data_IF_274736946446
#
_entry.id   IF_274736946446
#
_cell.length_a   1.000
_cell.length_b   1.000
_cell.length_c   1.000
_cell.angle_alpha   90.00
_cell.angle_beta   90.00
_cell.angle_gamma   90.00
#
_symmetry.space_group_name_H-M   'P 1'
#
loop_
_entity.id
_entity.type
_entity.pdbx_description
1 polymer ?
#
# COMPACT_ATOMS: atom_id res chain seq x y z
N UNK A 1 -19.80 -5.82 -18.42
CA UNK A 1 -19.98 -7.48 -18.32
C UNK A 1 -18.99 -8.10 -18.61
N UNK A 2 -17.69 -7.96 -19.67
CA UNK A 2 -16.52 -8.53 -20.00
C UNK A 2 -15.22 -8.12 -18.72
N UNK A 3 -15.49 -7.18 -18.38
CA UNK A 3 -14.15 -6.82 -17.55
C UNK A 3 -14.67 -7.62 -16.25
N UNK A 4 -15.94 -7.59 -15.82
CA UNK A 4 -16.40 -8.68 -14.57
C UNK A 4 -16.01 -9.79 -14.50
N UNK A 5 -16.43 -10.56 -15.38
CA UNK A 5 -16.34 -11.80 -15.70
C UNK A 5 -14.94 -12.11 -15.62
N UNK A 6 -13.34 -11.34 -16.07
CA UNK A 6 -12.41 -11.52 -16.70
C UNK A 6 -12.00 -11.83 -14.36
N UNK A 7 -12.13 -10.99 -14.37
CA UNK A 7 -11.51 -10.71 -12.52
C UNK A 7 -12.26 -11.78 -11.88
N UNK A 8 -13.24 -12.71 -11.98
CA UNK A 8 -14.04 -13.46 -11.33
C UNK A 8 -13.15 -15.16 -11.85
N UNK A 9 -12.82 -14.50 -12.88
CA UNK A 9 -11.87 -15.96 -13.70
C UNK A 9 -10.55 -15.94 -13.14
N UNK A 10 -9.93 -15.02 -12.69
CA UNK A 10 -8.79 -14.60 -12.20
C UNK A 10 -7.82 -14.28 -10.73
N UNK A 11 -9.10 -13.30 -9.92
CA UNK A 11 -8.94 -13.14 -8.50
C UNK A 11 -9.65 -14.10 -7.75
N UNK A 12 -11.08 -14.86 -8.41
CA UNK A 12 -12.19 -15.11 -7.59
C UNK A 12 -12.84 -14.28 -6.68
N UNK A 13 -12.76 -13.09 -7.45
CA UNK A 13 -14.25 -12.38 -6.69
C UNK A 13 -15.57 -13.03 -6.89
N UNK A 14 -16.02 -12.63 -5.73
CA UNK A 14 -17.57 -12.85 -5.65
C UNK A 14 -18.10 -11.38 -6.30
N UNK A 15 -19.51 -11.43 -6.61
CA UNK A 15 -20.27 -9.70 -6.85
C UNK A 15 -19.47 -8.96 -5.79
N UNK A 16 -19.85 -9.12 -4.51
CA UNK A 16 -20.21 -8.38 -3.41
C UNK A 16 -18.45 -7.66 -3.53
N UNK A 17 -17.42 -8.49 -3.60
CA UNK A 17 -16.30 -7.94 -3.66
C UNK A 17 -15.74 -6.66 -4.88
N UNK A 18 -16.26 -7.60 -6.09
CA UNK A 18 -16.12 -6.27 -7.09
C UNK A 18 -17.15 -5.16 -6.89
N UNK A 19 -17.86 -5.37 -5.96
CA UNK A 19 -19.09 -4.11 -5.50
C UNK A 19 -18.09 -3.36 -4.92
N UNK A 20 -17.57 -3.66 -3.85
CA UNK A 20 -16.36 -2.95 -2.40
C UNK A 20 -15.03 -1.93 -2.84
N UNK A 21 -14.88 -3.35 -4.07
CA UNK A 21 -13.58 -2.60 -5.38
C UNK A 21 -14.13 -1.82 -6.31
N UNK A 22 -14.98 -1.60 -6.84
CA UNK A 22 -15.58 -0.47 -7.48
C UNK A 22 -16.08 0.22 -7.08
N UNK A 23 -16.84 0.53 -5.73
CA UNK A 23 -16.95 1.66 -5.00
C UNK A 23 -15.31 2.44 -4.38
N UNK A 24 -14.34 1.60 -3.80
CA UNK A 24 -13.24 2.57 -3.74
C UNK A 24 -12.85 2.93 -5.09
N UNK A 25 -12.61 2.21 -6.07
CA UNK A 25 -11.91 2.64 -7.11
C UNK A 25 -12.83 2.54 -8.63
N UNK A 26 -13.48 3.41 -8.84
CA UNK A 26 -14.42 3.21 -9.95
C UNK A 26 -13.85 2.54 -11.71
N UNK A 27 -12.76 3.55 -11.75
CA UNK A 27 -11.85 3.92 -12.70
C UNK A 27 -11.28 2.43 -12.69
N UNK A 28 -11.38 0.94 -12.34
CA UNK A 28 -10.95 -0.53 -12.47
C UNK A 28 -11.58 -1.01 -13.60
N UNK A 29 -12.45 -0.24 -13.64
CA UNK A 29 -13.33 -1.01 -14.63
C UNK A 29 -12.87 -0.34 -16.52
N UNK A 30 -11.67 0.47 -16.09
CA UNK A 30 -11.24 0.95 -17.58
C UNK A 30 -10.11 0.28 -17.39
N UNK A 31 -9.42 -0.34 -16.28
CA UNK A 31 -8.21 -0.74 -16.35
C UNK A 31 -7.91 -2.16 -17.61
N UNK A 32 -6.68 -2.25 -18.32
CA UNK A 32 -7.00 -3.38 -19.08
C UNK A 32 -6.35 -4.79 -17.95
N UNK A 33 -7.26 -5.47 -18.83
CA UNK A 33 -7.01 -6.86 -18.62
C UNK A 33 -5.57 -7.69 -18.36
N UNK A 34 -5.15 -7.32 -19.22
CA UNK A 34 -3.63 -7.17 -19.52
C UNK A 34 -2.39 -7.01 -18.10
N UNK A 35 -2.93 -5.63 -18.12
CA UNK A 35 -2.08 -4.70 -16.55
C UNK A 35 -2.74 -5.55 -15.57
N UNK A 36 -3.88 -5.82 -14.91
CA UNK A 36 -4.36 -6.61 -13.82
C UNK A 36 -3.60 -7.91 -13.57
N UNK A 37 -3.72 -8.65 -14.96
CA UNK A 37 -3.05 -10.20 -14.72
C UNK A 37 -1.41 -9.49 -14.51
N UNK A 38 -0.86 -8.49 -14.85
CA UNK A 38 0.73 -8.47 -14.78
C UNK A 38 1.04 -8.38 -13.35
N UNK A 39 0.04 -7.25 -12.30
CA UNK A 39 0.31 -7.60 -11.44
C UNK A 39 -0.22 -8.67 -10.64
N UNK A 40 -1.15 -9.03 -10.66
CA UNK A 40 -1.27 -10.23 -10.10
C UNK A 40 -0.41 -11.11 -10.07
N UNK A 41 0.10 -11.77 -11.23
CA UNK A 41 1.01 -12.44 -11.55
C UNK A 41 2.55 -12.41 -11.03
N UNK A 42 2.70 -10.44 -10.76
CA UNK A 42 3.75 -10.11 -9.94
C UNK A 42 3.92 -10.75 -8.45
N UNK A 43 2.54 -9.94 -7.71
CA UNK A 43 2.53 -10.16 -6.66
C UNK A 43 2.79 -11.67 -6.15
N UNK A 44 1.81 -12.69 -6.87
CA UNK A 44 2.17 -14.11 -6.55
C UNK A 44 3.54 -14.18 -6.87
N UNK A 45 4.33 -13.83 -8.03
CA UNK A 45 5.53 -14.37 -7.72
C UNK A 45 6.90 -13.97 -6.20
N UNK A 46 5.96 -12.61 -6.02
CA UNK A 46 6.20 -11.95 -4.07
C UNK A 46 6.24 -12.93 -2.93
N UNK A 47 5.29 -13.96 -3.65
CA UNK A 47 4.59 -15.21 -2.66
C UNK A 47 3.74 -15.00 -2.03
N UNK A 48 3.22 -14.04 -2.26
CA UNK A 48 1.27 -13.53 -2.13
C UNK A 48 0.57 -15.15 -2.48
N UNK A 49 -0.17 -15.54 -1.49
CA UNK A 49 -1.24 -16.77 -2.20
C UNK A 49 -2.45 -15.76 -2.87
N UNK A 50 -3.18 -16.15 -3.58
CA UNK A 50 -4.57 -15.85 -4.29
C UNK A 50 -5.43 -14.94 -3.58
N UNK A 51 -5.63 -15.87 -2.15
CA UNK A 51 -6.19 -15.42 -1.21
C UNK A 51 -5.86 -14.16 -0.12
N UNK A 52 -4.89 -13.65 -0.03
CA UNK A 52 -3.78 -12.65 0.13
C UNK A 52 -3.82 -11.97 -0.92
N UNK A 53 -3.56 -11.74 -1.90
CA UNK A 53 -3.86 -11.03 -3.17
C UNK A 53 -5.27 -10.06 -3.36
N UNK A 54 -5.86 -11.42 -3.10
CA UNK A 54 -7.41 -10.70 -3.04
C UNK A 54 -7.85 -9.91 -2.34
N UNK A 55 -7.14 -10.03 -1.15
CA UNK A 55 -7.43 -9.24 0.12
C UNK A 55 -6.98 -8.06 -0.26
N UNK A 56 -5.74 -7.96 -1.00
CA UNK A 56 -5.01 -6.80 -1.05
C UNK A 56 -5.57 -6.44 -1.77
N UNK A 57 -6.23 -6.41 -2.61
CA UNK A 57 -6.94 -5.68 -3.89
C UNK A 57 -8.17 -5.22 -3.23
N UNK A 58 -9.14 -5.99 -2.79
CA UNK A 58 -10.31 -5.27 -1.67
C UNK A 58 -10.14 -4.33 -0.82
N UNK A 59 -8.88 -4.05 -0.76
CA UNK A 59 -8.48 -3.16 0.55
C UNK A 59 -8.31 -1.85 -0.35
N UNK A 60 -7.28 -1.96 -0.72
CA UNK A 60 -6.47 -0.78 -1.98
C UNK A 60 -6.49 -1.16 -3.75
N UNK A 61 -7.87 -1.06 -4.00
CA UNK A 61 -7.52 -1.33 -5.67
C UNK A 61 -6.36 -0.77 -6.32
N UNK A 62 -5.94 0.17 -6.01
CA UNK A 62 -4.80 0.86 -6.56
C UNK A 62 -3.65 0.25 -7.09
N UNK A 63 -3.13 -0.57 -6.17
CA UNK A 63 -2.02 -1.78 -6.17
C UNK A 63 -2.53 -2.34 -7.83
N UNK A 64 -3.03 -2.28 -8.52
CA UNK A 64 -3.62 -3.23 -9.75
C UNK A 64 -3.02 -1.94 -11.03
N UNK A 65 -3.34 -0.53 -10.59
CA UNK A 65 -2.95 0.45 -11.51
C UNK A 65 -1.64 1.06 -11.54
N UNK A 66 -0.43 0.61 -10.37
CA UNK A 66 0.83 1.44 -10.39
C UNK A 66 1.63 1.15 -11.51
N UNK A 67 2.90 2.24 -11.26
CA UNK A 67 3.66 1.80 -12.48
C UNK A 67 4.41 0.38 -11.36
N UNK A 68 5.01 -0.97 -12.66
CA UNK A 68 5.25 -1.87 -11.98
C UNK A 68 7.03 -2.09 -11.78
N UNK A 69 7.75 -0.91 -12.47
CA UNK A 69 9.06 -0.83 -11.90
C UNK A 69 9.16 -0.18 -10.33
N UNK A 70 7.96 0.39 -9.93
CA UNK A 70 8.21 1.64 -8.88
C UNK A 70 7.89 0.17 -7.86
N UNK A 71 6.93 -0.27 -7.96
CA UNK A 71 6.27 -1.42 -7.29
C UNK A 71 7.10 -2.51 -6.82
N UNK A 72 8.02 -2.58 -8.03
CA UNK A 72 8.95 -4.02 -7.93
C UNK A 72 10.23 -3.12 -6.59
N UNK A 73 10.60 -2.20 -6.94
CA UNK A 73 11.31 -1.15 -6.30
C UNK A 73 11.07 -0.81 -5.13
N UNK A 74 9.84 -0.84 -4.80
CA UNK A 74 9.05 -1.00 -3.00
C UNK A 74 9.06 -2.15 -2.46
N UNK A 75 8.64 -3.36 -3.25
CA UNK A 75 9.18 -4.68 -3.10
C UNK A 75 10.18 -5.36 -2.75
N UNK A 76 11.55 -4.80 -2.88
CA UNK A 76 12.76 -5.28 -3.16
C UNK A 76 13.36 -4.78 -2.00
N UNK A 77 13.13 -3.24 -1.75
CA UNK A 77 13.47 -2.41 -0.57
C UNK A 77 12.48 -3.29 0.99
N UNK A 78 11.49 -3.73 0.40
CA UNK A 78 10.46 -3.90 1.69
C UNK A 78 11.53 -5.15 2.14
N UNK A 79 11.31 -5.83 1.08
CA UNK A 79 12.12 -7.57 1.54
C UNK A 79 13.52 -7.45 2.32
N UNK A 80 14.27 -6.93 1.55
CA UNK A 80 15.92 -6.57 1.65
C UNK A 80 16.37 -5.93 2.61
N UNK A 81 15.75 -4.61 2.59
CA UNK A 81 16.26 -3.37 3.83
C UNK A 81 15.38 -3.22 4.86
N UNK A 82 13.83 -3.41 4.96
CA UNK A 82 13.50 -3.84 6.03
C UNK A 82 12.98 -4.67 6.70
N UNK A 83 13.38 -5.56 5.97
CA UNK A 83 13.15 -7.40 6.50
C UNK A 83 11.74 -7.64 7.23
N UNK A 84 10.87 -6.95 6.93
CA UNK A 84 9.60 -7.73 7.69
C UNK A 84 9.00 -8.83 6.78
N UNK A 85 7.91 -8.87 7.50
CA UNK A 85 6.67 -10.12 7.30
C UNK A 85 5.98 -9.86 6.00
N UNK A 86 5.80 -10.30 5.10
CA UNK A 86 4.93 -10.44 4.21
C UNK A 86 3.19 -10.12 4.58
N UNK A 87 3.09 -10.37 5.18
CA UNK A 87 1.69 -10.15 6.16
C UNK A 87 1.32 -9.05 6.45
N UNK A 88 2.37 -8.40 6.74
CA UNK A 88 2.01 -6.24 7.16
C UNK A 88 1.46 -5.81 5.50
N UNK A 89 2.37 -6.19 4.03
CA UNK A 89 1.75 -5.80 3.17
C UNK A 89 0.48 -6.21 2.66
N UNK A 90 -0.19 -7.32 3.30
CA UNK A 90 -1.08 -7.37 3.24
C UNK A 90 -2.14 -6.75 4.20
N UNK A 91 -1.97 -6.77 5.17
CA UNK A 91 -2.66 -5.27 6.26
C UNK A 91 -2.75 -4.29 5.54
N UNK A 92 -1.64 -3.95 5.09
CA UNK A 92 -1.07 -2.76 4.68
C UNK A 92 -1.25 -2.65 3.08
N UNK A 93 -1.82 -3.10 2.08
CA UNK A 93 -1.15 -2.84 0.54
C UNK A 93 -0.90 -1.36 -0.14
N UNK A 94 -1.76 -0.22 0.85
CA UNK A 94 -1.38 1.05 0.63
C UNK A 94 0.34 1.27 0.49
N UNK A 95 1.16 0.28 1.26
CA UNK A 95 2.89 0.88 0.97
C UNK A 95 2.82 0.95 -0.12
N UNK A 96 2.74 0.34 -1.52
CA UNK A 96 2.92 0.41 -2.81
C UNK A 96 2.59 2.04 -3.19
N UNK A 97 1.54 2.40 -2.86
CA UNK A 97 1.34 3.79 -3.40
C UNK A 97 2.10 4.83 -2.72
N UNK A 98 2.94 4.56 -1.47
CA UNK A 98 4.03 5.68 -1.38
C UNK A 98 5.47 5.29 -1.77
N UNK A 99 5.79 7.31 -2.30
CA UNK A 99 7.28 7.27 -2.51
C UNK A 99 8.36 6.75 -1.83
N UNK A 100 8.92 5.78 -2.73
CA UNK A 100 10.12 4.69 -1.93
C UNK A 100 11.38 5.84 -1.50
N UNK A 101 11.53 6.82 -2.02
CA UNK A 101 13.05 7.71 -1.98
C UNK A 101 12.21 9.04 -1.44
N UNK A 102 11.07 9.26 -1.87
CA UNK A 102 10.45 10.22 -0.70
C UNK A 102 9.86 10.03 1.11
N UNK A 103 9.46 9.19 1.31
CA UNK A 103 8.70 8.75 2.14
C UNK A 103 9.15 7.22 3.00
N UNK A 104 8.92 6.07 2.55
CA UNK A 104 9.36 4.75 2.68
C UNK A 104 11.03 4.64 3.55
N UNK A 105 12.03 5.35 2.49
CA UNK A 105 13.61 5.13 3.19
C UNK A 105 13.73 6.08 3.98
N UNK A 106 13.24 7.60 4.10
CA UNK A 106 13.77 8.63 4.94
C UNK A 106 12.91 7.61 6.63
N UNK A 107 11.67 7.54 6.33
CA UNK A 107 10.93 7.28 7.47
C UNK A 107 11.47 5.61 8.48
N UNK A 108 11.99 4.75 7.27
CA UNK A 108 12.33 3.79 8.02
C UNK A 108 14.00 3.79 8.35
N UNK A 109 14.31 4.55 7.37
CA UNK A 109 15.85 5.15 8.27
C UNK A 109 15.45 5.72 9.73
N UNK A 110 14.54 6.84 10.03
CA UNK A 110 14.56 7.63 10.96
C UNK A 110 14.32 6.66 12.21
N UNK A 111 13.51 6.08 11.67
CA UNK A 111 12.62 4.70 13.06
C UNK A 111 13.81 3.48 13.61
N UNK A 112 14.50 3.07 12.50
CA UNK A 112 15.37 1.81 12.85
C UNK A 112 16.56 2.78 13.39
N UNK A 113 17.07 4.17 13.17
CA UNK A 113 17.86 4.33 14.24
C UNK A 113 17.84 5.18 15.36
N UNK A 114 16.32 4.65 16.33
CA UNK A 114 16.10 4.94 17.20
C UNK A 114 15.63 3.47 17.70
N UNK A 115 15.65 2.35 17.10
CA UNK A 115 15.72 0.87 17.19
C UNK A 115 14.15 0.49 17.74
N UNK A 116 13.07 1.58 17.12
CA UNK A 116 11.43 1.66 17.37
C UNK A 116 11.05 0.34 16.27
N UNK A 117 10.34 -0.24 16.57
CA UNK A 117 9.42 -1.06 15.96
C UNK A 117 7.64 -0.64 16.05
N UNK A 118 7.27 -0.73 14.77
CA UNK A 118 5.82 0.14 14.45
C UNK A 118 5.28 -0.88 13.23
N UNK A 119 3.73 -0.57 13.01
CA UNK A 119 3.14 -1.25 12.01
C UNK A 119 3.62 -0.17 10.57
N UNK A 120 3.59 -0.83 10.07
CA UNK A 120 3.34 0.19 8.19
C UNK A 120 2.71 1.30 8.46
N UNK A 121 1.24 1.11 8.90
CA UNK A 121 0.03 1.89 8.72
C UNK A 121 0.39 3.36 10.14
N UNK A 122 1.28 3.09 11.08
CA UNK A 122 1.72 3.83 11.78
C UNK A 122 3.03 4.70 11.41
N UNK A 123 4.04 3.73 10.17
CA UNK A 123 4.93 4.53 9.73
C UNK A 123 4.75 5.34 8.71
N UNK A 124 3.67 5.50 7.76
CA UNK A 124 3.14 5.79 6.93
C UNK A 124 2.09 6.89 6.51
N UNK A 125 1.19 6.03 7.07
CA UNK A 125 -0.41 6.79 7.19
C UNK A 125 -0.01 8.21 8.01
N UNK A 126 0.45 8.92 7.84
CA UNK A 126 0.70 10.22 8.59
C UNK A 126 0.94 11.19 7.57
N UNK A 127 0.99 12.81 7.77
CA UNK A 127 1.83 13.71 7.58
C UNK A 127 3.09 13.69 7.63
N UNK A 128 3.91 14.82 7.08
CA UNK A 128 5.19 14.60 7.50
C UNK A 128 5.67 15.14 8.70
N UNK A 129 4.69 16.55 8.84
CA UNK A 129 4.53 17.05 10.40
C UNK A 129 3.90 15.90 11.74
N UNK A 130 3.06 14.98 11.35
CA UNK A 130 2.89 14.07 12.48
C UNK A 130 3.46 13.61 12.61
N UNK A 131 4.74 12.78 11.38
CA UNK A 131 5.65 11.95 11.35
C UNK A 131 6.39 12.59 12.37
N UNK A 132 7.26 13.71 12.00
CA UNK A 132 8.19 14.47 13.08
C UNK A 132 8.26 14.48 14.35
N UNK A 133 6.91 15.00 14.42
CA UNK A 133 6.46 15.07 15.86
C UNK A 133 6.57 13.65 16.76
N UNK A 134 5.76 12.22 15.74
CA UNK A 134 5.94 11.00 16.68
C UNK A 134 7.46 10.83 16.86
N UNK A 135 8.43 11.55 15.87
CA UNK A 135 10.50 11.22 15.53
C UNK A 135 10.43 12.34 17.19
N UNK A 136 9.62 12.90 17.90
CA UNK A 136 10.51 13.83 19.27
C UNK A 136 10.28 13.23 20.14
N UNK A 137 9.50 12.55 20.62
CA UNK A 137 8.65 11.57 21.80
C UNK A 137 9.93 9.96 22.02
N UNK A 138 10.37 10.14 23.32
CA UNK A 138 11.43 8.75 23.28
C UNK A 138 10.70 7.78 23.24
N UNK A 139 9.25 7.52 23.50
CA UNK A 139 8.78 5.76 23.34
C UNK A 139 7.26 6.46 22.69
N UNK A 140 6.87 5.16 21.66
CA UNK A 140 5.80 4.69 21.21
C UNK A 140 5.06 4.97 22.33
N UNK A 141 3.77 6.22 22.24
CA UNK A 141 2.54 5.58 23.33
C UNK A 141 1.72 4.59 22.70
N UNK A 142 1.17 3.55 23.57
CA UNK A 142 -0.17 2.86 23.07
C UNK A 142 -1.41 3.66 22.09
N UNK A 143 -1.47 4.79 22.77
CA UNK A 143 -2.89 5.57 22.20
C UNK A 143 -2.56 5.78 21.22
N UNK A 144 -1.46 5.62 20.39
CA UNK A 144 -1.22 6.17 18.77
C UNK A 144 -1.13 4.92 18.29
N UNK A 145 -1.39 3.68 18.58
CA UNK A 145 -1.28 2.82 17.21
C UNK A 145 -3.30 1.91 17.01
N UNK A 146 -3.71 2.90 18.27
CA UNK A 146 -5.19 2.81 17.65
C UNK A 146 -5.61 4.27 16.89
N UNK A 147 -6.49 4.19 16.00
CA UNK A 147 -6.79 5.54 14.91
C UNK A 147 -6.54 5.92 14.48
N UNK A 148 -6.32 5.84 13.05
CA UNK A 148 -6.99 6.06 11.51
C UNK A 148 -6.48 5.31 10.47
N UNK A 149 -7.43 4.35 10.12
CA UNK A 149 -7.49 3.40 9.17
C UNK A 149 -8.39 4.11 7.58
N UNK A 150 -8.48 5.63 8.19
CA UNK A 150 -9.07 6.44 7.08
C UNK A 150 -8.16 6.87 6.19
N UNK A 151 -8.01 6.22 4.96
CA UNK A 151 -7.09 6.52 4.19
C UNK A 151 -7.53 7.36 3.06
N UNK A 152 -7.09 8.65 3.44
CA UNK A 152 -7.03 9.57 2.96
C UNK A 152 -6.37 10.05 1.60
N UNK A 153 -7.20 10.05 0.51
CA UNK A 153 -6.77 10.28 -0.61
C UNK A 153 -6.12 11.64 -1.66
N UNK A 154 -6.84 12.68 -0.24
CA UNK A 154 -6.84 13.53 -0.44
C UNK A 154 -5.30 14.36 -0.44
N UNK A 155 -4.40 13.49 0.84
CA UNK A 155 -3.34 14.08 1.45
C UNK A 155 -2.06 13.46 0.00
N UNK A 156 -2.46 13.05 -1.02
CA UNK A 156 -1.51 12.23 -2.27
C UNK A 156 -1.25 13.77 -3.19
N UNK A 157 -2.43 14.35 -3.45
CA UNK A 157 -2.65 15.62 -4.18
C UNK A 157 -2.24 16.86 -3.93
N UNK A 158 -1.58 16.98 -2.83
CA UNK A 158 -0.54 18.12 -2.45
C UNK A 158 0.19 18.53 -3.39
N UNK A 159 0.48 19.70 -4.00
CA UNK A 159 1.21 20.21 -4.71
C UNK A 159 2.28 20.05 -4.22
N UNK A 160 3.62 19.52 -4.16
CA UNK A 160 5.00 19.82 -3.82
C UNK A 160 5.44 21.21 -3.77
N UNK A 161 5.60 21.65 -2.51
CA UNK A 161 6.04 23.30 -2.94
C UNK A 161 7.45 23.78 -3.02
N UNK A 162 7.79 23.41 -4.20
CA UNK A 162 9.17 23.75 -4.82
C UNK A 162 9.06 25.11 -4.21
N UNK A 163 10.06 25.33 -3.12
CA UNK A 163 10.62 26.48 -2.69
C UNK A 163 11.31 27.05 -3.67
N UNK A 164 11.10 28.27 -3.89
CA UNK A 164 12.30 29.14 -4.70
C UNK A 164 13.66 29.35 -3.91
#
# INVERSE_FOLDING_TARGET
VKQQSFFNSKIDFSPEDLGRVIEKMPQIVSLSNTAVVKHVDFLKYCGFSLNQVKRMVIGCPQVLALNMDIMKLNFDYFQSQMGRELDELVDFPAFFTYGLESTIRPRHRMVAKKGLKCSLAWLLNCSDAKFEQRMNYDTIDMEEMEDDSSFDMNSLMEPRNNGS
#
